data_IF_092891684432
#
_entry.id   IF_092891684432
#
_cell.length_a   1.000
_cell.length_b   1.000
_cell.length_c   1.000
_cell.angle_alpha   90.00
_cell.angle_beta   90.00
_cell.angle_gamma   90.00
#
_symmetry.space_group_name_H-M   'P 1'
#
loop_
_entity.id
_entity.type
_entity.pdbx_description
1 polymer ?
#
# COMPACT_ATOMS: atom_id res chain seq x y z
N UNK A 1 -0.01 5.53 8.17
CA UNK A 1 -1.33 4.42 7.16
C UNK A 1 -0.92 5.13 5.87
N UNK A 2 -0.59 6.03 5.07
CA UNK A 2 -0.28 6.58 3.90
C UNK A 2 0.80 6.21 3.32
N UNK A 3 1.59 5.81 4.17
CA UNK A 3 2.88 5.57 3.68
C UNK A 3 3.21 3.90 3.30
N UNK A 4 2.50 2.96 4.19
CA UNK A 4 2.45 1.47 3.60
C UNK A 4 1.35 1.42 2.56
N UNK A 5 0.53 2.35 2.29
CA UNK A 5 0.05 1.66 0.86
C UNK A 5 0.72 2.43 -0.33
N UNK A 6 1.05 3.49 -0.45
CA UNK A 6 2.05 3.95 -1.21
C UNK A 6 2.72 3.07 -1.41
N UNK A 7 3.55 2.41 -0.42
CA UNK A 7 4.66 1.71 -0.78
C UNK A 7 4.27 0.22 -1.87
N UNK A 8 2.98 -0.53 -1.38
CA UNK A 8 2.36 -1.22 -1.61
C UNK A 8 1.94 -1.44 -2.98
N UNK A 9 1.64 0.28 -3.27
CA UNK A 9 0.75 0.38 -4.98
C UNK A 9 2.09 0.46 -5.44
N UNK A 10 3.70 1.55 -5.16
CA UNK A 10 4.67 0.93 -5.66
C UNK A 10 5.16 -0.36 -6.26
N UNK A 11 5.21 -1.42 -5.43
CA UNK A 11 5.60 -2.42 -5.76
C UNK A 11 4.38 -3.44 -6.74
N UNK A 12 3.15 -3.00 -6.82
CA UNK A 12 2.63 -2.90 -7.60
C UNK A 12 2.43 -2.57 -8.80
N UNK A 13 2.73 -1.37 -8.94
CA UNK A 13 3.43 -0.86 -10.25
C UNK A 13 4.25 -0.94 -10.64
N UNK A 14 5.39 -1.83 -10.03
CA UNK A 14 6.71 -2.46 -10.60
C UNK A 14 6.93 -3.54 -11.13
N UNK A 15 5.72 -4.40 -10.46
CA UNK A 15 4.94 -5.84 -10.38
C UNK A 15 4.59 -5.39 -12.60
N UNK A 16 3.50 -4.22 -12.80
CA UNK A 16 3.16 -4.38 -13.53
C UNK A 16 3.51 -3.70 -15.06
N UNK A 17 5.00 -2.67 -14.53
CA UNK A 17 6.09 -2.63 -15.63
C UNK A 17 7.01 -3.47 -15.96
N UNK A 18 7.37 -3.94 -15.03
CA UNK A 18 8.17 -5.79 -15.35
C UNK A 18 7.31 -6.95 -15.77
N UNK A 19 6.00 -6.68 -15.94
CA UNK A 19 4.82 -7.64 -16.47
C UNK A 19 4.75 -7.87 -17.94
N UNK A 20 3.53 -8.75 -18.44
CA UNK A 20 3.78 -8.15 -19.97
C UNK A 20 2.14 -7.75 -20.34
N UNK A 21 1.81 -7.69 -18.84
CA UNK A 21 0.66 -6.49 -19.13
C UNK A 21 1.17 -5.12 -19.43
N UNK A 22 1.91 -5.04 -19.64
CA UNK A 22 2.43 -2.80 -20.04
C UNK A 22 2.30 -2.95 -21.10
N UNK A 23 3.19 -4.29 -21.65
CA UNK A 23 3.55 -4.42 -23.64
C UNK A 23 2.34 -4.66 -23.96
N UNK A 24 1.41 -5.62 -23.46
CA UNK A 24 -0.11 -5.54 -23.85
C UNK A 24 -0.82 -4.41 -24.35
N UNK A 25 -0.90 -3.67 -22.67
CA UNK A 25 -2.16 -2.74 -23.01
C UNK A 25 -1.62 -1.25 -24.01
N UNK A 26 -0.07 -1.36 -23.72
CA UNK A 26 0.94 -0.04 -24.22
C UNK A 26 0.54 1.00 -24.04
N UNK A 27 0.73 0.92 -22.44
CA UNK A 27 0.83 2.25 -21.27
C UNK A 27 1.99 2.40 -20.29
N UNK A 28 2.93 1.16 -20.71
CA UNK A 28 4.07 1.18 -20.14
C UNK A 28 4.86 2.23 -19.53
N UNK A 29 5.30 3.47 -20.36
CA UNK A 29 5.68 4.76 -20.60
C UNK A 29 4.65 5.52 -19.38
N UNK A 30 3.50 5.58 -19.17
CA UNK A 30 2.72 6.24 -18.99
C UNK A 30 2.64 5.41 -17.21
N UNK A 31 2.90 4.13 -16.98
CA UNK A 31 3.03 3.54 -15.57
C UNK A 31 4.24 4.32 -15.05
N UNK A 32 5.52 4.24 -15.60
CA UNK A 32 7.13 4.22 -15.34
C UNK A 32 6.71 5.62 -14.54
N UNK A 33 6.19 6.88 -15.34
CA UNK A 33 6.00 7.89 -14.96
C UNK A 33 4.84 8.07 -13.97
N UNK A 34 4.06 7.36 -13.74
CA UNK A 34 3.26 7.34 -12.21
C UNK A 34 4.24 6.95 -11.56
N UNK A 35 4.89 5.44 -11.34
CA UNK A 35 5.48 5.00 -10.26
C UNK A 35 6.76 6.41 -10.11
N UNK A 36 7.43 7.04 -10.84
CA UNK A 36 8.31 8.14 -10.61
C UNK A 36 7.75 9.21 -9.79
N UNK A 37 6.74 9.89 -10.30
CA UNK A 37 5.74 10.49 -9.02
C UNK A 37 5.75 9.97 -7.90
N UNK A 38 4.82 8.90 -7.38
CA UNK A 38 4.57 8.47 -6.41
C UNK A 38 6.12 8.35 -5.63
N UNK A 39 7.22 7.67 -6.36
CA UNK A 39 8.18 7.72 -5.69
C UNK A 39 8.72 8.98 -5.09
N UNK A 40 8.76 10.03 -5.88
CA UNK A 40 9.07 11.33 -5.40
C UNK A 40 8.20 11.92 -4.52
N UNK A 41 6.99 11.18 -4.10
CA UNK A 41 5.91 11.80 -3.09
C UNK A 41 6.62 10.88 -1.75
N UNK A 42 6.55 10.27 -2.34
CA UNK A 42 6.88 9.27 -1.24
C UNK A 42 8.29 9.29 -0.24
N UNK A 43 9.18 10.10 -0.99
CA UNK A 43 10.30 10.45 -0.17
C UNK A 43 9.68 11.98 0.99
N UNK A 44 8.61 12.53 0.55
CA UNK A 44 8.46 13.68 1.39
C UNK A 44 7.29 13.08 2.45
N UNK A 45 6.57 12.40 1.96
CA UNK A 45 5.08 11.97 2.62
C UNK A 45 5.64 11.66 4.39
N UNK A 46 6.57 11.26 4.79
CA UNK A 46 7.19 11.08 6.29
C UNK A 46 6.75 12.75 6.81
N UNK A 47 7.18 13.76 6.31
CA UNK A 47 7.45 15.04 6.89
C UNK A 47 6.20 15.97 6.59
N UNK A 48 5.46 15.63 5.35
CA UNK A 48 3.87 15.85 5.16
C UNK A 48 3.15 15.26 6.59
N UNK A 49 3.16 14.14 6.96
CA UNK A 49 2.19 13.47 7.93
C UNK A 49 2.78 13.61 9.31
N UNK A 50 4.26 14.40 9.56
CA UNK A 50 4.37 14.89 10.93
C UNK A 50 3.97 16.67 10.83
N UNK A 51 4.10 17.06 9.73
CA UNK A 51 3.36 18.10 9.82
C UNK A 51 2.03 18.26 9.86
N UNK A 52 1.03 17.52 8.99
CA UNK A 52 -0.75 17.22 8.75
C UNK A 52 -1.17 17.93 10.10
N UNK A 53 -0.51 17.22 11.54
CA UNK A 53 -0.90 17.85 12.78
C UNK A 53 -1.09 19.43 12.95
N UNK A 54 -0.15 20.15 12.47
CA UNK A 54 -0.57 21.99 12.44
C UNK A 54 -0.80 22.30 11.04
N UNK A 55 -1.10 21.96 10.07
CA UNK A 55 -1.15 23.02 8.98
C UNK A 55 -2.43 21.52 8.56
N UNK A 56 -3.42 22.36 8.51
CA UNK A 56 -5.03 21.80 7.37
C UNK A 56 -4.01 22.11 5.95
N UNK A 57 -3.94 22.88 5.50
CA UNK A 57 -3.71 22.75 3.93
C UNK A 57 -2.68 21.45 3.30
N UNK A 58 -1.73 20.97 4.67
CA UNK A 58 -1.11 19.68 4.21
C UNK A 58 -1.64 18.22 4.53
N UNK A 59 -3.08 18.50 5.29
CA UNK A 59 -4.02 17.46 5.21
C UNK A 59 -4.67 17.43 4.00
N UNK A 60 -5.38 18.74 3.63
CA UNK A 60 -5.98 18.22 2.57
C UNK A 60 -5.05 17.53 1.02
N UNK A 61 -3.84 18.22 1.21
CA UNK A 61 -2.95 17.62 0.81
C UNK A 61 -2.55 16.25 0.41
N UNK A 62 -2.27 15.68 1.52
CA UNK A 62 -2.41 14.08 1.52
C UNK A 62 -3.68 13.53 1.40
N UNK A 63 -4.66 14.43 1.54
CA UNK A 63 -6.11 13.55 1.31
C UNK A 63 -6.21 13.68 -0.50
N UNK A 64 -5.81 14.70 -1.40
CA UNK A 64 -5.91 14.77 -2.37
C UNK A 64 -5.37 13.56 -2.98
N UNK A 65 -3.67 13.52 -2.29
CA UNK A 65 -2.96 12.31 -2.51
C UNK A 65 -3.82 11.16 -2.83
N UNK A 66 -4.15 10.94 -1.14
CA UNK A 66 -4.86 9.72 -1.05
C UNK A 66 -5.77 9.14 -2.06
N UNK A 67 -6.86 10.37 -2.88
CA UNK A 67 -7.67 9.90 -3.77
C UNK A 67 -6.75 9.62 -4.83
N UNK A 68 -5.90 10.23 -5.19
CA UNK A 68 -5.31 10.24 -6.50
C UNK A 68 -4.84 8.52 -6.46
N UNK A 69 -4.01 8.13 -5.52
CA UNK A 69 -3.40 6.95 -4.92
C UNK A 69 -4.54 5.72 -5.37
N UNK A 70 -5.76 5.74 -4.56
CA UNK A 70 -6.72 5.21 -4.60
C UNK A 70 -7.04 4.79 -6.41
N UNK A 71 -7.52 5.61 -6.86
CA UNK A 71 -7.67 5.66 -8.36
C UNK A 71 -6.88 4.88 -9.10
N UNK A 72 -5.70 5.35 -9.00
CA UNK A 72 -4.83 4.34 -9.16
C UNK A 72 -4.68 2.77 -9.22
N UNK A 73 -4.73 2.80 -8.07
CA UNK A 73 -4.83 0.92 -7.16
C UNK A 73 -5.78 0.76 -8.22
N UNK A 74 -7.23 1.15 -8.51
CA UNK A 74 -8.39 0.81 -9.27
C UNK A 74 -7.89 0.84 -10.88
N UNK A 75 -7.72 1.33 -11.62
CA UNK A 75 -6.94 1.12 -12.92
C UNK A 75 -6.08 -0.06 -13.10
N UNK A 76 -5.25 0.15 -12.30
CA UNK A 76 -3.79 -1.12 -12.18
C UNK A 76 -4.80 -2.65 -11.91
N UNK A 77 -5.34 -2.71 -11.00
CA UNK A 77 -6.63 -3.92 -10.72
C UNK A 77 -7.76 -4.34 -11.55
N UNK A 78 -8.37 -3.14 -12.14
CA UNK A 78 -9.38 -3.17 -13.63
C UNK A 78 -7.54 -4.15 -14.46
N UNK A 79 -6.55 -3.68 -14.45
CA UNK A 79 -6.10 -3.81 -16.16
C UNK A 79 -5.40 -5.58 -15.32
N UNK A 80 -5.19 -5.86 -14.60
CA UNK A 80 -4.37 -6.77 -14.42
C UNK A 80 -5.88 -8.18 -14.28
N UNK A 81 -6.85 -7.68 -13.77
CA UNK A 81 -8.19 -8.45 -13.70
C UNK A 81 -8.65 -8.22 -15.64
N UNK A 82 -8.80 -7.38 -16.09
CA UNK A 82 -9.97 -7.50 -17.46
C UNK A 82 -9.15 -7.69 -18.47
N UNK A 83 -7.48 -7.38 -18.65
CA UNK A 83 -6.55 -7.06 -19.51
C UNK A 83 -6.56 -9.15 -20.23
N UNK A 84 -6.29 -9.68 -19.38
CA UNK A 84 -5.85 -10.91 -19.54
C UNK A 84 -7.19 -11.98 -20.07
N UNK A 85 -8.28 -11.69 -19.52
CA UNK A 85 -10.11 -12.25 -19.64
C UNK A 85 -10.56 -11.10 -21.15
N UNK A 86 -10.00 -10.54 -21.48
CA UNK A 86 -9.89 -9.51 -22.83
C UNK A 86 -9.71 -10.44 -24.23
N UNK A 87 -8.39 -10.18 -23.74
CA UNK A 87 -7.59 -11.35 -24.63
C UNK A 87 -8.04 -12.72 -25.01
N UNK A 88 -7.82 -13.60 -23.31
CA UNK A 88 -8.26 -14.78 -24.33
C UNK A 88 -9.99 -15.13 -24.82
N UNK A 89 -11.12 -14.36 -24.73
CA UNK A 89 -12.32 -14.07 -24.96
C UNK A 89 -12.45 -14.00 -26.57
N UNK A 90 -11.14 -13.21 -26.96
CA UNK A 90 -11.51 -12.60 -28.54
C UNK A 90 -9.99 -13.24 -29.71
N UNK A 91 -11.00 -14.28 -31.04
CA UNK A 91 -10.24 -14.60 -31.57
C UNK A 91 -9.67 -13.37 -32.48
N UNK A 92 -9.69 -12.50 -32.25
CA UNK A 92 -8.39 -11.11 -33.22
C UNK A 92 -7.25 -10.49 -32.31
N UNK A 93 -7.44 -11.11 -31.43
CA UNK A 93 -6.41 -10.71 -30.40
C UNK A 93 -6.49 -9.33 -29.70
N UNK A 94 -5.42 -8.46 -29.76
CA UNK A 94 -5.12 -7.07 -29.57
C UNK A 94 -6.11 -6.14 -30.60
N UNK A 95 -6.32 -6.68 -31.68
CA UNK A 95 -7.08 -5.97 -32.58
C UNK A 95 -8.76 -5.56 -32.15
N UNK A 96 -9.53 -6.39 -31.25
CA UNK A 96 -10.86 -6.44 -31.25
C UNK A 96 -11.21 -4.93 -30.84
N UNK A 97 -12.26 -4.67 -30.94
CA UNK A 97 -12.74 -3.56 -30.60
C UNK A 97 -13.23 -3.63 -29.33
N UNK A 98 -14.00 -4.34 -28.72
CA UNK A 98 -14.22 -4.49 -27.19
C UNK A 98 -12.74 -3.88 -26.55
N UNK A 99 -11.08 -4.76 -27.13
CA UNK A 99 -9.99 -4.24 -26.36
C UNK A 99 -9.53 -2.84 -26.47
N UNK A 100 -9.56 -2.45 -27.83
CA UNK A 100 -9.43 -1.27 -27.80
C UNK A 100 -10.53 0.03 -27.15
N UNK A 101 -11.11 -0.06 -27.10
CA UNK A 101 -12.26 0.67 -26.39
C UNK A 101 -11.69 0.35 -25.01
N UNK A 102 -11.20 -0.92 -24.51
CA UNK A 102 -10.97 -1.14 -23.05
C UNK A 102 -9.46 -0.12 -22.80
N UNK A 103 -8.58 -0.02 -23.83
CA UNK A 103 -7.62 0.33 -23.50
C UNK A 103 -7.73 2.10 -24.30
N UNK A 104 -9.07 2.73 -24.74
CA UNK A 104 -8.91 3.63 -24.52
C UNK A 104 -9.77 4.47 -23.43
N UNK A 105 -10.30 3.32 -22.85
CA UNK A 105 -11.13 4.10 -21.31
C UNK A 105 -10.05 4.13 -19.84
N UNK A 106 -8.78 3.36 -20.16
CA UNK A 106 -7.91 3.48 -19.19
C UNK A 106 -6.69 4.34 -19.57
N UNK A 107 -6.64 4.38 -20.79
CA UNK A 107 -5.83 5.89 -21.05
C UNK A 107 -6.13 7.09 -20.55
N UNK A 108 -7.42 7.17 -21.32
CA UNK A 108 -8.04 8.78 -20.49
C UNK A 108 -8.31 8.68 -18.75
N UNK A 109 -8.41 7.65 -18.24
CA UNK A 109 -8.25 7.59 -16.87
C UNK A 109 -7.13 7.91 -16.67
N UNK A 110 -6.01 7.52 -17.01
CA UNK A 110 -4.49 7.28 -16.73
C UNK A 110 -4.20 8.27 -17.19
N UNK A 111 -4.32 9.72 -18.27
CA UNK A 111 -3.97 10.47 -17.82
C UNK A 111 -4.48 11.53 -17.05
N UNK A 112 -6.26 11.62 -17.36
CA UNK A 112 -6.41 12.10 -16.16
C UNK A 112 -5.62 12.35 -14.50
N UNK A 113 -4.98 10.94 -14.15
CA UNK A 113 -4.75 10.68 -12.92
C UNK A 113 -2.81 11.28 -13.37
N UNK A 114 -2.42 11.06 -14.12
CA UNK A 114 -1.33 11.97 -13.95
C UNK A 114 -0.93 13.34 -13.79
N UNK A 115 -2.23 14.50 -14.41
CA UNK A 115 -2.34 15.63 -14.39
C UNK A 115 -2.79 15.89 -12.79
N UNK A 116 -3.55 14.85 -12.55
CA UNK A 116 -3.68 14.82 -10.86
C UNK A 116 -2.46 15.27 -10.14
N UNK A 117 -1.87 14.25 -10.29
CA UNK A 117 -0.50 13.83 -9.51
C UNK A 117 0.66 14.54 -9.59
N UNK A 118 0.88 15.25 -11.12
CA UNK A 118 1.45 16.26 -11.37
C UNK A 118 1.29 17.88 -10.78
N UNK A 119 0.14 18.05 -10.35
CA UNK A 119 -0.56 18.87 -9.43
C UNK A 119 -0.72 18.83 -8.10
N UNK A 120 -0.31 17.18 -7.73
CA UNK A 120 0.21 17.27 -6.26
C UNK A 120 1.22 17.39 -6.21
N UNK A 121 1.84 16.78 -6.67
CA UNK A 121 3.25 17.01 -6.78
C UNK A 121 4.19 18.80 -6.99
N UNK A 122 3.78 19.35 -7.60
CA UNK A 122 3.65 20.85 -7.83
C UNK A 122 3.41 21.76 -5.97
N UNK A 123 2.66 21.59 -5.76
CA UNK A 123 2.01 21.84 -4.64
C UNK A 123 2.96 21.78 -3.60
N UNK A 124 3.84 20.33 -3.46
CA UNK A 124 4.98 20.21 -2.30
C UNK A 124 5.45 20.96 -2.30
N UNK A 125 6.32 21.87 -3.45
CA UNK A 125 6.65 22.89 -3.52
C UNK A 125 6.46 24.60 -2.11
N UNK A 126 4.93 24.81 -2.58
CA UNK A 126 4.68 25.62 -1.73
C UNK A 126 4.57 25.13 -0.44
N UNK A 127 4.74 24.35 0.46
CA UNK A 127 4.58 23.68 1.52
C UNK A 127 5.91 23.14 2.06
N UNK A 128 6.75 24.00 1.41
CA UNK A 128 8.42 23.66 1.97
C UNK A 128 8.58 22.03 2.40
N UNK A 129 7.69 20.99 1.96
CA UNK A 129 8.08 19.60 2.15
C UNK A 129 9.64 18.66 2.27
N UNK A 130 10.26 18.65 2.92
CA UNK A 130 11.92 18.62 1.79
C UNK A 130 11.95 16.89 2.28
N UNK A 131 12.78 16.49 1.25
CA UNK A 131 13.29 14.96 1.58
C UNK A 131 13.90 14.87 3.12
N UNK A 132 13.93 14.60 4.72
CA UNK A 132 14.22 14.78 5.27
C UNK A 132 14.70 13.05 5.48
N UNK A 133 16.52 12.78 5.52
CA UNK A 133 16.88 11.77 5.19
C UNK A 133 16.99 11.69 6.75
N UNK A 134 15.61 11.71 7.73
CA UNK A 134 16.09 11.14 8.98
C UNK A 134 16.19 9.74 9.31
N UNK A 135 17.66 9.47 9.87
CA UNK A 135 18.18 8.19 9.98
C UNK A 135 17.18 7.63 11.29
N UNK A 136 16.18 6.77 10.65
CA UNK A 136 14.98 6.69 11.70
C UNK A 136 15.19 5.35 12.08
N UNK A 137 15.98 5.76 13.71
CA UNK A 137 15.56 4.56 14.78
C UNK A 137 13.61 4.50 14.94
N UNK A 138 12.89 3.54 13.74
CA UNK A 138 11.65 3.17 13.93
C UNK A 138 11.11 2.79 15.45
N UNK A 139 10.97 3.48 16.36
CA UNK A 139 10.58 2.34 17.17
C UNK A 139 8.75 2.05 17.09
N UNK A 140 9.25 0.00 16.02
CA UNK A 140 8.97 -0.42 15.41
C UNK A 140 7.29 -0.50 17.13
N UNK A 141 5.98 -0.48 16.58
CA UNK A 141 5.55 -1.65 17.80
C UNK A 141 5.49 -3.11 17.74
N UNK A 142 6.16 -3.27 18.53
CA UNK A 142 7.00 -4.81 18.86
C UNK A 142 6.18 -5.95 18.87
N UNK A 143 5.38 -6.43 18.09
CA UNK A 143 3.95 -7.70 18.16
C UNK A 143 4.85 -8.94 18.02
N UNK A 144 6.40 -8.97 17.95
CA UNK A 144 6.89 -9.99 17.75
C UNK A 144 7.24 -11.40 18.71
N UNK A 145 7.33 -12.04 18.58
CA UNK A 145 8.13 -13.59 19.91
C UNK A 145 9.42 -12.91 19.94
N UNK A 146 10.03 -12.04 18.72
CA UNK A 146 11.42 -12.22 19.15
C UNK A 146 12.19 -11.34 20.36
N UNK A 147 11.85 -11.19 21.38
CA UNK A 147 12.59 -10.72 22.42
C UNK A 147 13.58 -10.55 22.14
N UNK A 148 14.76 -9.21 22.22
CA UNK A 148 15.86 -9.48 22.33
C UNK A 148 16.27 -9.27 23.92
N UNK A 149 15.50 -9.58 25.08
CA UNK A 149 15.97 -9.80 26.24
C UNK A 149 15.31 -11.37 26.72
N UNK A 150 16.45 -12.42 26.75
CA UNK A 150 16.15 -13.64 27.40
C UNK A 150 14.82 -14.19 28.24
N UNK A 151 14.93 -13.42 29.78
CA UNK A 151 14.38 -13.26 30.40
C UNK A 151 13.22 -12.12 31.13
N UNK A 152 12.34 -12.96 31.48
CA UNK A 152 11.16 -12.42 32.09
C UNK A 152 11.43 -12.25 33.38
N UNK A 153 11.24 -11.31 34.06
CA UNK A 153 11.03 -11.48 35.88
C UNK A 153 9.96 -10.73 36.80
N UNK A 154 9.41 -12.04 37.35
CA UNK A 154 8.33 -11.44 38.28
C UNK A 154 7.01 -11.78 37.85
N UNK A 155 7.60 -12.74 36.60
CA UNK A 155 5.82 -13.61 35.33
C UNK A 155 5.61 -14.75 35.98
N UNK A 156 6.45 -15.10 36.98
CA UNK A 156 6.80 -17.33 36.81
C UNK A 156 5.78 -17.68 37.32
N UNK A 157 4.94 -16.96 38.42
CA UNK A 157 3.34 -17.37 38.90
C UNK A 157 2.51 -17.50 37.64
N UNK A 158 2.00 -16.32 36.89
CA UNK A 158 1.04 -16.11 35.74
C UNK A 158 1.61 -17.13 34.18
N UNK A 159 2.53 -17.24 34.75
CA UNK A 159 3.68 -18.70 33.42
C UNK A 159 3.33 -19.64 33.83
N UNK A 160 3.37 -20.19 35.02
CA UNK A 160 2.78 -22.03 35.48
C UNK A 160 1.16 -21.71 35.37
N UNK A 161 0.55 -20.71 35.76
CA UNK A 161 -0.96 -20.40 35.78
C UNK A 161 -1.35 -20.38 34.23
N UNK A 162 -0.29 -20.08 33.30
CA UNK A 162 -1.12 -20.22 31.94
C UNK A 162 -0.43 -21.82 31.65
N UNK A 163 0.75 -22.21 31.66
CA UNK A 163 1.33 -23.53 31.19
C UNK A 163 -0.01 -24.51 31.74
N UNK A 164 -0.52 -24.52 32.60
CA UNK A 164 -1.35 -25.41 34.00
C UNK A 164 -2.69 -25.47 32.57
N UNK A 165 -2.98 -24.19 32.19
CA UNK A 165 -4.30 -24.25 31.52
C UNK A 165 -4.68 -24.64 30.19
N UNK A 166 -3.38 -24.20 29.77
CA UNK A 166 -3.03 -24.70 28.32
C UNK A 166 -2.84 -26.76 28.28
N UNK A 167 -2.17 -27.07 29.20
CA UNK A 167 -2.05 -28.59 29.17
C UNK A 167 -2.95 -29.35 29.40
N UNK A 168 -3.86 -28.67 30.85
CA UNK A 168 -5.36 -29.31 31.38
C UNK A 168 -6.44 -29.20 30.28
N UNK A 169 -6.21 -28.20 29.06
CA UNK A 169 -7.62 -27.92 28.28
C UNK A 169 -7.60 -28.87 27.10
N UNK A 170 -6.32 -29.59 26.72
CA UNK A 170 -6.17 -30.22 25.73
C UNK A 170 -6.72 -31.46 25.51
N UNK A 171 -8.01 -32.14 26.46
CA UNK A 171 -8.21 -33.52 26.74
C UNK A 171 -9.75 -33.32 26.24
N UNK A 172 -10.45 -32.40 26.24
CA UNK A 172 -11.79 -32.58 25.70
C UNK A 172 -12.04 -31.63 23.91
N UNK A 173 -11.45 -32.39 23.10
CA UNK A 173 -11.94 -32.02 21.78
C UNK A 173 -13.05 -31.66 21.23
N UNK A 174 -14.39 -30.83 21.99
CA UNK A 174 -15.53 -30.19 20.88
C UNK A 174 -15.59 -28.94 21.24
N UNK A 175 -14.92 -28.37 22.26
CA UNK A 175 -14.84 -26.61 22.31
C UNK A 175 -13.78 -26.06 22.16
N UNK A 176 -13.92 -24.86 21.19
CA UNK A 176 -12.44 -23.98 21.12
C UNK A 176 -11.96 -23.55 22.54
N UNK A 177 -11.32 -23.22 23.18
CA UNK A 177 -10.51 -22.47 24.34
C UNK A 177 -10.26 -21.50 23.70
N UNK A 178 -10.67 -20.01 24.52
CA UNK A 178 -9.64 -19.18 24.17
C UNK A 178 -8.98 -18.32 25.45
N UNK A 179 -8.33 -18.22 25.74
CA UNK A 179 -7.36 -17.28 26.32
C UNK A 179 -6.81 -15.60 26.78
N UNK A 180 -7.76 -14.57 27.36
CA UNK A 180 -7.85 -13.45 26.68
C UNK A 180 -6.64 -13.50 28.01
N UNK A 181 -5.42 -12.30 27.78
CA UNK A 181 -4.42 -11.60 28.39
C UNK A 181 -4.90 -10.52 28.23
N UNK A 182 -5.01 -9.64 29.65
CA UNK A 182 -5.58 -8.39 29.63
C UNK A 182 -4.31 -7.51 30.84
N UNK A 183 -4.04 -6.15 30.48
CA UNK A 183 -2.97 -5.81 31.14
C UNK A 183 -3.44 -3.96 30.37
N UNK A 184 -2.86 -3.59 31.66
CA UNK A 184 -3.00 -1.48 31.26
C UNK A 184 -2.13 -0.79 30.23
#
# INVERSE_FOLDING_TARGET
MAEAFIQVLLDNLTSFIQGELGLILGFKDEFEKLQSTFTTIQAVLEDAQKKQLKDKAIENWLQKLNVAAYEADDILDECKTEAPIRQKKNKYGCYHPKVIAFRHKIGKRMKKIMEKLDAIAAERIKFHLDERTIERQVATRQTGFVLNEPQVYGRDKEKDEIVKILINNVSDAQTLSVLPILGM
#
